data_IF_601253545696
#
_entry.id   IF_601253545696
#
_cell.length_a   1.000
_cell.length_b   1.000
_cell.length_c   1.000
_cell.angle_alpha   90.00
_cell.angle_beta   90.00
_cell.angle_gamma   90.00
#
_symmetry.space_group_name_H-M   'P 1'
#
loop_
_entity.id
_entity.type
_entity.pdbx_description
1 polymer ?
#
# COMPACT_ATOMS: atom_id res chain seq x y z
N UNK A 1 -25.76 42.41 26.90
CA UNK A 1 -25.66 40.92 26.86
C UNK A 1 -24.58 40.44 26.09
N UNK A 2 -23.31 40.14 26.48
CA UNK A 2 -22.08 40.01 25.15
C UNK A 2 -21.65 38.79 25.18
N UNK A 3 -21.52 37.42 24.32
CA UNK A 3 -21.19 36.27 24.42
C UNK A 3 -20.09 36.39 23.45
N UNK A 4 -19.00 35.90 24.93
CA UNK A 4 -17.31 35.48 23.96
C UNK A 4 -17.46 34.81 23.76
N UNK A 5 -16.83 34.22 22.53
CA UNK A 5 -16.54 32.91 21.93
C UNK A 5 -14.44 32.75 22.10
N UNK A 6 -14.60 31.68 22.99
CA UNK A 6 -13.22 31.38 23.02
C UNK A 6 -12.69 30.48 22.10
N UNK A 7 -11.47 30.98 21.38
CA UNK A 7 -10.52 30.62 20.27
C UNK A 7 -9.57 29.67 21.32
N UNK A 8 -9.49 28.25 21.08
CA UNK A 8 -8.12 27.77 21.55
C UNK A 8 -7.03 27.72 20.09
N UNK A 9 -6.30 27.95 20.89
CA UNK A 9 -4.98 27.89 20.25
C UNK A 9 -4.62 26.53 19.94
N UNK A 10 -4.22 25.95 19.08
CA UNK A 10 -3.18 24.68 18.54
C UNK A 10 -1.72 25.08 18.46
N UNK A 11 -1.37 24.21 19.74
CA UNK A 11 0.05 24.70 19.81
C UNK A 11 1.24 23.85 18.24
N UNK A 12 1.41 24.54 17.93
CA UNK A 12 2.65 24.00 16.81
C UNK A 12 3.65 23.13 17.70
N UNK A 13 4.22 21.96 17.56
CA UNK A 13 4.81 21.35 17.69
C UNK A 13 6.13 21.25 16.66
N UNK A 14 6.83 21.88 16.83
CA UNK A 14 8.35 21.91 15.75
C UNK A 14 9.11 20.34 16.16
N UNK A 15 9.44 19.55 14.95
CA UNK A 15 9.88 19.06 14.75
C UNK A 15 11.60 18.78 15.17
N UNK A 16 11.94 17.88 16.14
CA UNK A 16 13.06 17.43 16.19
C UNK A 16 14.41 17.59 15.03
N UNK A 17 15.41 17.83 15.34
CA UNK A 17 16.55 17.53 13.96
C UNK A 17 16.82 16.53 14.30
N UNK A 18 16.95 15.27 14.70
CA UNK A 18 17.48 14.52 15.07
C UNK A 18 16.34 13.24 13.52
N UNK A 19 15.41 13.84 13.31
CA UNK A 19 14.74 13.54 11.91
C UNK A 19 14.56 13.51 11.20
N UNK A 20 15.85 14.41 10.93
CA UNK A 20 16.15 14.70 10.02
C UNK A 20 17.33 13.77 8.64
N UNK A 21 18.16 12.91 10.14
CA UNK A 21 19.70 12.41 9.89
C UNK A 21 19.34 10.37 9.61
N UNK A 22 18.17 10.03 10.29
CA UNK A 22 17.77 8.88 10.10
C UNK A 22 16.43 8.14 10.35
N UNK A 23 15.81 7.87 9.10
CA UNK A 23 14.03 7.87 9.13
C UNK A 23 13.83 6.25 9.82
N UNK A 24 14.82 5.46 9.79
CA UNK A 24 14.57 4.07 10.14
C UNK A 24 15.17 3.60 11.43
N UNK A 25 15.67 4.35 13.12
CA UNK A 25 15.58 4.31 14.06
C UNK A 25 14.66 4.75 14.96
N UNK A 26 13.54 5.44 14.53
CA UNK A 26 12.27 5.58 15.74
C UNK A 26 11.42 4.49 15.69
N UNK A 27 11.25 3.21 14.83
CA UNK A 27 10.12 2.87 14.82
C UNK A 27 10.53 1.63 15.94
N UNK A 28 12.18 1.39 16.21
CA UNK A 28 12.50 0.63 17.27
C UNK A 28 12.56 1.07 18.89
N UNK A 29 11.76 2.03 19.45
CA UNK A 29 12.22 2.66 20.68
C UNK A 29 10.84 2.78 21.52
N UNK A 30 9.96 2.16 20.94
CA UNK A 30 8.44 1.95 22.21
C UNK A 30 8.16 1.00 22.13
N UNK A 31 8.96 -0.15 23.12
CA UNK A 31 8.48 -1.79 23.09
C UNK A 31 8.92 -1.98 24.68
N UNK A 32 10.05 -1.06 25.48
CA UNK A 32 10.32 -1.65 26.93
C UNK A 32 9.83 -0.95 27.80
N UNK A 33 8.56 -1.26 27.64
CA UNK A 33 7.74 -0.76 29.22
C UNK A 33 6.33 -1.24 29.03
N UNK A 34 5.85 -2.15 29.62
CA UNK A 34 4.66 -2.93 29.96
C UNK A 34 4.76 -4.63 29.86
N UNK A 35 4.94 -5.25 30.89
CA UNK A 35 4.97 -6.35 31.37
C UNK A 35 4.02 -6.73 32.27
N UNK A 36 2.71 -7.59 31.83
CA UNK A 36 1.72 -7.36 32.95
C UNK A 36 1.59 -8.74 32.73
N UNK A 37 2.08 -9.51 33.99
CA UNK A 37 1.68 -10.95 33.80
C UNK A 37 -0.06 -11.16 34.41
N UNK A 38 -0.39 -12.65 33.88
CA UNK A 38 -1.85 -12.72 34.15
C UNK A 38 -1.40 -14.19 34.07
N UNK A 39 -1.74 -15.21 35.46
CA UNK A 39 -1.49 -16.29 35.85
C UNK A 39 -3.11 -16.65 35.33
N UNK A 40 -2.83 -18.16 35.18
CA UNK A 40 -3.71 -19.56 35.05
C UNK A 40 -4.69 -19.59 35.95
N UNK A 41 -5.76 -19.39 36.10
CA UNK A 41 -6.73 -20.16 36.49
C UNK A 41 -7.75 -20.90 35.72
N UNK A 42 -7.41 -22.05 36.77
CA UNK A 42 -8.36 -23.50 35.75
C UNK A 42 -9.49 -23.91 36.63
N UNK A 43 -10.82 -23.68 36.51
CA UNK A 43 -11.74 -24.71 36.85
C UNK A 43 -12.84 -25.19 36.16
N UNK A 44 -12.71 -26.35 36.29
CA UNK A 44 -13.54 -27.39 35.38
C UNK A 44 -15.16 -27.08 36.34
N UNK A 45 -16.42 -26.95 35.43
CA UNK A 45 -17.37 -27.53 36.04
C UNK A 45 -18.32 -28.33 34.58
N UNK A 46 -19.15 -28.78 35.16
CA UNK A 46 -19.58 -30.38 34.12
C UNK A 46 -21.25 -30.31 34.15
N UNK A 47 -21.60 -30.14 32.54
CA UNK A 47 -22.61 -31.22 32.01
C UNK A 47 -23.68 -30.16 32.46
N UNK A 48 -25.22 -30.03 31.33
CA UNK A 48 -25.49 -31.41 30.26
C UNK A 48 -25.94 -30.71 28.84
N UNK A 49 -26.12 -31.71 28.12
CA UNK A 49 -25.84 -31.36 26.43
C UNK A 49 -27.40 -31.54 26.27
N UNK A 50 -27.73 -30.74 25.34
CA UNK A 50 -29.56 -31.17 24.96
C UNK A 50 -29.30 -31.78 23.19
N UNK A 51 -30.02 -32.54 22.90
CA UNK A 51 -30.24 -33.75 22.00
C UNK A 51 -30.83 -33.52 20.85
N UNK A 52 -30.37 -34.10 19.87
CA UNK A 52 -30.28 -33.76 18.62
C UNK A 52 -32.11 -33.38 18.05
N UNK A 53 -32.32 -32.82 17.37
CA UNK A 53 -33.83 -33.00 16.47
C UNK A 53 -33.42 -33.78 15.15
N UNK A 54 -34.38 -34.53 14.41
CA UNK A 54 -34.86 -35.48 13.38
C UNK A 54 -34.56 -34.67 12.21
N UNK A 55 -33.36 -34.63 11.02
CA UNK A 55 -32.47 -34.58 10.01
C UNK A 55 -33.98 -34.60 8.84
N UNK A 56 -34.45 -34.08 8.50
CA UNK A 56 -35.44 -33.73 7.05
C UNK A 56 -34.10 -33.89 6.16
N UNK A 57 -34.27 -35.37 5.04
CA UNK A 57 -34.00 -35.94 4.10
C UNK A 57 -33.84 -34.35 2.93
N UNK A 58 -33.27 -33.85 2.85
CA UNK A 58 -33.02 -32.92 1.51
C UNK A 58 -31.74 -33.69 0.91
N UNK A 59 -32.70 -33.56 -0.30
CA UNK A 59 -31.47 -34.27 -1.40
C UNK A 59 -29.84 -33.63 -1.39
N UNK A 60 -28.73 -33.93 -1.48
CA UNK A 60 -27.34 -33.72 -1.65
C UNK A 60 -27.75 -33.13 -3.61
N UNK A 61 -28.36 -31.84 -3.38
CA UNK A 61 -28.17 -31.15 -4.91
C UNK A 61 -26.57 -31.10 -4.67
N UNK A 62 -25.79 -31.76 -5.89
CA UNK A 62 -24.20 -31.98 -6.19
C UNK A 62 -24.11 -30.31 -6.47
N UNK A 63 -23.37 -30.01 -5.81
CA UNK A 63 -22.60 -28.29 -5.35
C UNK A 63 -21.79 -28.84 -6.20
N UNK A 64 -21.45 -28.93 -7.88
CA UNK A 64 -20.86 -29.26 -8.48
C UNK A 64 -19.26 -28.44 -8.09
N UNK A 65 -18.74 -28.87 -7.02
CA UNK A 65 -16.97 -28.45 -6.80
C UNK A 65 -16.73 -28.38 -7.91
N UNK A 66 -16.31 -27.03 -8.73
CA UNK A 66 -15.72 -27.00 -9.81
C UNK A 66 -14.16 -26.26 -8.84
N UNK A 67 -13.53 -27.22 -8.50
CA UNK A 67 -12.47 -27.06 -8.23
C UNK A 67 -11.84 -26.07 -9.21
N UNK A 68 -12.00 -25.00 -9.17
CA UNK A 68 -11.26 -23.75 -9.82
C UNK A 68 -9.87 -23.87 -10.00
N UNK A 69 -9.52 -24.92 -10.88
CA UNK A 69 -7.66 -24.98 -11.20
C UNK A 69 -7.36 -24.08 -10.39
N UNK A 70 -6.67 -23.85 -9.56
CA UNK A 70 -5.66 -22.84 -8.87
C UNK A 70 -4.43 -22.56 -10.04
N UNK A 71 -5.09 -21.72 -10.64
CA UNK A 71 -3.94 -21.30 -12.23
C UNK A 71 -2.64 -21.07 -11.59
N UNK A 72 -1.93 -22.61 -11.93
CA UNK A 72 -0.50 -22.45 -11.49
C UNK A 72 0.07 -21.00 -11.53
N UNK A 73 0.62 -20.69 -10.65
CA UNK A 73 1.12 -19.10 -10.58
C UNK A 73 2.66 -19.72 -10.89
N UNK A 74 3.10 -18.37 -12.40
CA UNK A 74 4.19 -18.96 -12.98
C UNK A 74 5.29 -18.47 -11.96
N UNK A 75 6.46 -18.87 -11.77
CA UNK A 75 7.41 -18.59 -10.54
C UNK A 75 8.67 -18.52 -11.70
N UNK A 76 8.44 -18.44 -13.02
CA UNK A 76 9.75 -18.39 -13.61
C UNK A 76 10.39 -17.18 -13.71
N UNK A 77 11.63 -16.99 -13.34
CA UNK A 77 12.34 -15.64 -13.43
C UNK A 77 11.83 -15.08 -14.75
N UNK A 78 11.97 -13.83 -14.83
CA UNK A 78 11.30 -12.81 -15.71
C UNK A 78 13.03 -12.06 -15.99
N UNK A 79 13.02 -11.32 -17.01
CA UNK A 79 14.13 -10.39 -17.34
C UNK A 79 13.36 -8.92 -16.59
N UNK A 80 13.92 -8.36 -16.06
CA UNK A 80 13.52 -6.97 -14.83
C UNK A 80 13.08 -5.75 -16.12
N UNK A 81 12.32 -5.57 -16.18
CA UNK A 81 11.36 -4.36 -16.92
C UNK A 81 12.38 -2.84 -16.89
N UNK A 82 12.94 -2.82 -15.10
CA UNK A 82 13.43 -1.67 -14.90
C UNK A 82 14.81 -2.05 -14.14
N UNK A 83 15.24 -0.83 -13.84
CA UNK A 83 17.10 -1.64 -12.78
C UNK A 83 16.33 -1.56 -11.37
N UNK A 84 15.34 -0.99 -10.73
CA UNK A 84 14.77 -0.95 -9.65
C UNK A 84 13.59 -2.38 -9.38
N UNK A 85 13.65 -3.37 -10.34
CA UNK A 85 13.09 -3.75 -10.56
C UNK A 85 13.55 -5.28 -10.41
N UNK A 86 12.96 -6.77 -9.88
CA UNK A 86 13.57 -7.77 -9.51
C UNK A 86 13.06 -8.97 -10.47
N UNK A 87 14.12 -9.75 -10.56
CA UNK A 87 14.00 -11.04 -11.79
C UNK A 87 12.37 -11.54 -11.50
N UNK A 88 11.63 -11.34 -10.25
CA UNK A 88 10.42 -11.64 -10.21
C UNK A 88 9.30 -10.67 -10.65
N UNK A 89 7.98 -11.32 -10.54
CA UNK A 89 7.06 -9.87 -11.03
C UNK A 89 6.66 -9.22 -9.95
N UNK A 90 6.02 -7.75 -9.90
CA UNK A 90 5.73 -7.63 -9.15
C UNK A 90 6.16 -7.19 -7.40
N UNK A 91 7.96 -7.65 -7.93
CA UNK A 91 8.83 -7.18 -7.02
C UNK A 91 9.48 -5.99 -6.99
N UNK A 92 10.29 -5.63 -6.46
CA UNK A 92 10.83 -4.38 -6.10
C UNK A 92 12.33 -4.25 -5.58
N UNK A 93 13.36 -3.78 -5.80
CA UNK A 93 14.40 -4.10 -4.85
C UNK A 93 14.07 -3.13 -3.28
N UNK A 94 15.12 -3.35 -2.04
CA UNK A 94 14.46 -2.44 -0.91
C UNK A 94 15.58 -1.08 -1.56
N UNK A 95 14.96 -0.26 -0.42
CA UNK A 95 15.50 1.26 -0.23
C UNK A 95 16.65 1.20 -0.27
N UNK A 96 17.63 0.17 0.71
CA UNK A 96 18.96 -0.05 0.83
C UNK A 96 19.86 -0.37 -0.04
N UNK A 97 18.88 -1.22 -1.25
CA UNK A 97 19.39 -1.38 -2.42
C UNK A 97 19.62 -0.51 -3.57
N UNK A 98 18.59 0.16 -3.71
CA UNK A 98 18.14 1.37 -4.23
C UNK A 98 19.36 2.49 -4.09
N UNK A 99 19.56 2.96 -3.37
CA UNK A 99 20.69 4.02 -3.01
C UNK A 99 21.96 3.36 -3.11
N UNK A 100 22.76 2.14 -2.58
CA UNK A 100 23.63 1.85 -2.65
C UNK A 100 23.61 1.64 -4.35
N UNK A 101 22.83 1.09 -5.28
CA UNK A 101 23.11 1.06 -6.43
C UNK A 101 23.08 2.86 -7.45
N UNK A 102 22.98 3.59 -6.34
CA UNK A 102 22.79 4.83 -6.95
C UNK A 102 21.57 5.40 -7.57
N UNK A 103 20.41 4.48 -7.83
CA UNK A 103 19.22 4.46 -8.12
C UNK A 103 18.50 5.82 -7.08
N UNK A 104 18.63 7.27 -7.30
CA UNK A 104 17.82 7.40 -6.62
C UNK A 104 17.19 9.15 -7.48
N UNK A 105 16.63 8.84 -8.69
CA UNK A 105 15.55 9.43 -8.92
C UNK A 105 14.72 8.32 -10.24
N UNK A 106 13.79 8.01 -9.90
CA UNK A 106 12.86 7.09 -11.02
C UNK A 106 12.11 7.82 -11.78
N UNK A 107 11.79 7.66 -12.95
CA UNK A 107 10.83 8.11 -13.99
C UNK A 107 9.57 7.48 -14.24
N UNK A 108 9.07 8.08 -14.80
CA UNK A 108 7.31 7.55 -15.02
C UNK A 108 6.67 8.67 -16.62
N UNK A 109 6.24 8.15 -16.95
CA UNK A 109 5.29 8.72 -18.18
C UNK A 109 3.97 9.05 -17.28
N UNK A 110 3.70 10.24 -17.44
CA UNK A 110 2.45 11.07 -17.43
C UNK A 110 1.66 11.94 -18.77
N UNK A 111 -0.02 12.28 -18.41
CA UNK A 111 -0.03 13.25 -19.43
C UNK A 111 -1.14 14.11 -18.21
N UNK A 112 -0.97 15.15 -18.57
CA UNK A 112 -1.84 16.33 -18.26
C UNK A 112 -3.10 15.92 -19.06
N UNK A 113 -4.08 16.57 -17.65
CA UNK A 113 -5.09 16.07 -17.90
C UNK A 113 -6.27 17.47 -18.99
N UNK A 114 -5.26 18.61 -18.78
CA UNK A 114 -5.73 20.09 -18.83
C UNK A 114 -5.84 20.14 -20.38
N UNK A 115 -4.22 19.41 -21.10
CA UNK A 115 -4.07 19.90 -22.66
C UNK A 115 -3.42 18.78 -22.78
N UNK A 116 -3.86 17.53 -22.49
CA UNK A 116 -3.42 16.31 -22.78
C UNK A 116 -1.56 15.57 -23.45
N UNK A 117 -1.26 16.96 -22.97
CA UNK A 117 0.66 16.60 -23.37
C UNK A 117 0.86 15.77 -22.68
N UNK A 118 2.12 14.85 -23.27
CA UNK A 118 2.31 13.52 -22.51
C UNK A 118 4.17 14.22 -22.36
N UNK A 119 4.67 13.47 -21.48
CA UNK A 119 5.61 13.78 -20.61
C UNK A 119 6.41 12.68 -19.92
N UNK A 120 7.84 12.75 -19.53
CA UNK A 120 8.18 12.23 -18.52
C UNK A 120 8.29 12.84 -17.38
N UNK A 121 7.82 12.03 -16.21
CA UNK A 121 8.04 13.29 -15.01
C UNK A 121 9.37 12.27 -14.08
N UNK A 122 9.92 13.25 -13.23
CA UNK A 122 11.02 12.59 -12.01
C UNK A 122 10.30 12.56 -10.72
N UNK A 123 10.94 11.52 -10.17
CA UNK A 123 10.14 11.47 -8.65
C UNK A 123 12.44 11.20 -7.80
N UNK A 124 12.03 12.14 -6.96
CA UNK A 124 13.05 11.66 -5.87
C UNK A 124 12.71 10.50 -4.95
N UNK A 125 13.30 9.35 -5.44
CA UNK A 125 12.89 7.57 -4.66
C UNK A 125 13.24 8.21 -2.84
N UNK A 126 14.04 8.73 -2.72
CA UNK A 126 14.12 8.46 -0.75
C UNK A 126 13.06 9.70 0.00
N UNK A 127 13.05 11.12 -0.64
CA UNK A 127 11.72 12.09 -0.23
C UNK A 127 10.81 11.71 -0.85
N UNK A 128 10.35 10.74 -2.06
CA UNK A 128 8.79 10.41 -2.37
C UNK A 128 8.29 9.51 -0.98
N UNK A 129 9.46 8.30 -0.98
CA UNK A 129 9.33 7.21 0.20
C UNK A 129 8.86 8.04 1.73
N UNK A 130 9.76 8.86 1.94
CA UNK A 130 9.36 9.47 3.40
C UNK A 130 8.18 10.21 3.61
N UNK A 131 7.70 11.25 2.39
CA UNK A 131 6.46 12.05 2.38
C UNK A 131 5.55 10.22 2.35
N UNK A 132 5.62 9.46 1.75
CA UNK A 132 4.45 8.27 1.74
C UNK A 132 4.50 7.86 3.34
N UNK A 133 6.01 7.38 3.66
CA UNK A 133 5.78 7.14 5.07
C UNK A 133 5.28 7.92 6.45
N UNK A 134 5.51 9.04 6.46
CA UNK A 134 5.02 9.82 6.86
C UNK A 134 3.53 10.09 6.72
N UNK A 135 2.58 10.15 5.30
CA UNK A 135 1.19 10.07 5.40
C UNK A 135 0.29 8.50 6.07
N UNK A 136 1.22 7.38 6.09
CA UNK A 136 0.97 6.57 6.41
C UNK A 136 0.45 6.84 8.02
N UNK A 137 1.55 6.82 8.57
CA UNK A 137 1.37 7.26 9.99
C UNK A 137 0.90 8.79 10.47
N UNK A 138 0.82 9.23 9.60
CA UNK A 138 -0.12 10.69 10.00
C UNK A 138 -1.75 9.90 9.85
N UNK A 139 -1.88 9.17 9.10
CA UNK A 139 -3.45 8.41 8.66
C UNK A 139 -3.61 7.50 10.08
N UNK A 140 -3.12 6.90 10.50
CA UNK A 140 -3.42 6.12 11.17
C UNK A 140 -3.82 4.83 10.92
N UNK A 141 -4.65 4.33 11.81
CA UNK A 141 -5.35 2.89 11.26
C UNK A 141 -6.54 2.76 9.94
N UNK A 142 -6.58 2.63 8.93
CA UNK A 142 -6.87 2.64 7.35
C UNK A 142 -7.83 1.73 7.17
N UNK A 143 -7.86 1.14 8.37
CA UNK A 143 -9.02 -0.41 8.33
C UNK A 143 -8.55 -1.25 7.20
N UNK A 144 -7.81 -1.33 6.43
CA UNK A 144 -7.55 -2.04 5.40
C UNK A 144 -7.76 -1.36 4.26
N UNK A 145 -8.15 -0.44 3.97
CA UNK A 145 -8.95 0.43 3.03
C UNK A 145 -8.32 1.98 3.09
N UNK A 146 -7.63 2.04 1.20
CA UNK A 146 -6.79 3.35 0.99
C UNK A 146 -7.61 4.14 1.02
N UNK A 147 -6.95 5.53 1.80
CA UNK A 147 -7.89 6.56 1.79
C UNK A 147 -8.28 7.05 0.23
N UNK A 148 -9.05 8.50 0.53
CA UNK A 148 -9.71 8.77 -0.50
C UNK A 148 -8.41 9.53 -1.80
N UNK A 149 -7.29 9.98 -0.88
CA UNK A 149 -5.98 10.23 -1.10
C UNK A 149 -5.58 9.25 -2.07
N UNK A 150 -5.63 8.23 -2.20
CA UNK A 150 -4.85 7.27 -3.03
C UNK A 150 -6.22 6.90 -3.83
N UNK A 151 -7.01 7.05 -3.99
CA UNK A 151 -7.86 6.81 -4.89
C UNK A 151 -7.68 7.97 -5.87
N UNK A 152 -7.46 8.76 -5.97
CA UNK A 152 -7.42 10.18 -6.49
C UNK A 152 -6.27 10.47 -7.64
N UNK A 153 -6.67 10.90 -9.01
CA UNK A 153 -5.72 10.86 -10.23
C UNK A 153 -4.45 12.00 -10.24
N UNK A 154 -4.45 12.82 -9.06
CA UNK A 154 -3.83 14.15 -9.68
C UNK A 154 -3.12 13.87 -7.91
N UNK A 155 -2.56 13.02 -7.48
CA UNK A 155 -1.33 12.97 -6.78
C UNK A 155 -0.03 13.61 -6.83
N UNK A 156 -0.16 13.19 -8.18
CA UNK A 156 1.28 13.46 -8.68
C UNK A 156 0.99 15.30 -8.66
N UNK A 157 2.78 15.66 -7.72
CA UNK A 157 2.86 17.02 -7.85
C UNK A 157 3.78 17.08 -9.04
N UNK A 158 3.42 18.37 -9.70
CA UNK A 158 4.20 18.88 -10.89
C UNK A 158 3.63 19.78 -11.90
N UNK A 159 4.30 20.73 -12.37
CA UNK A 159 3.82 21.94 -13.51
C UNK A 159 3.93 21.09 -14.60
N UNK A 160 2.88 20.81 -15.71
CA UNK A 160 2.77 20.79 -17.07
C UNK A 160 3.78 21.81 -17.87
N UNK A 161 4.84 21.61 -18.39
CA UNK A 161 5.62 22.54 -19.43
C UNK A 161 4.62 23.19 -20.48
N UNK A 162 3.47 22.68 -21.15
CA UNK A 162 2.90 23.04 -21.94
C UNK A 162 1.72 23.94 -21.38
N UNK A 163 1.28 23.35 -20.76
CA UNK A 163 -0.05 24.57 -20.17
C UNK A 163 0.17 24.81 -18.66
N UNK A 164 1.07 24.85 -18.07
CA UNK A 164 1.93 25.15 -16.70
C UNK A 164 1.01 25.25 -15.66
N UNK A 165 0.27 24.58 -15.73
CA UNK A 165 -1.13 23.67 -14.63
C UNK A 165 -0.80 22.65 -14.06
N UNK A 166 -0.26 22.83 -12.35
CA UNK A 166 -0.13 22.06 -11.55
C UNK A 166 -0.90 20.94 -11.31
N UNK A 167 -0.19 19.59 -11.04
CA UNK A 167 -1.55 18.95 -9.97
C UNK A 167 -2.50 18.59 -10.94
N UNK A 168 -2.36 18.17 -12.09
CA UNK A 168 -3.54 18.13 -12.95
C UNK A 168 -2.88 16.47 -13.90
N UNK A 169 -2.18 15.85 -13.55
CA UNK A 169 -1.57 14.50 -14.31
C UNK A 169 -2.47 13.72 -13.76
N UNK A 170 -2.26 12.62 -14.40
CA UNK A 170 -2.28 10.99 -14.72
C UNK A 170 -1.09 10.18 -15.11
N UNK A 171 -0.97 9.24 -14.50
CA UNK A 171 0.21 8.10 -14.93
C UNK A 171 -0.43 7.76 -15.94
N UNK A 172 0.63 7.38 -17.16
CA UNK A 172 0.55 6.37 -18.71
C UNK A 172 0.78 5.11 -18.25
N UNK A 173 -0.68 4.21 -17.47
CA UNK A 173 0.12 2.70 -16.99
C UNK A 173 0.03 2.10 -18.47
N UNK A 174 1.13 0.93 -18.43
CA UNK A 174 0.93 -0.10 -19.55
C UNK A 174 0.06 -0.82 -18.94
N UNK A 175 -0.39 -1.57 -20.90
CA UNK A 175 -1.21 -2.74 -20.80
C UNK A 175 -0.67 -3.87 -20.36
N UNK A 176 0.44 -4.33 -20.58
CA UNK A 176 1.03 -5.14 -20.15
C UNK A 176 1.58 -5.14 -18.85
N UNK A 177 0.95 -6.25 -17.85
CA UNK A 177 0.71 -5.99 -16.52
C UNK A 177 2.29 -6.09 -15.66
N UNK A 178 3.29 -6.81 -16.32
CA UNK A 178 5.06 -7.06 -16.05
C UNK A 178 5.62 -5.93 -16.30
N UNK A 179 5.31 -5.00 -17.37
CA UNK A 179 6.23 -3.90 -17.58
C UNK A 179 5.50 -2.50 -16.60
N UNK A 180 4.06 -2.35 -15.88
CA UNK A 180 3.87 -1.66 -14.83
C UNK A 180 5.05 -1.18 -14.00
N UNK A 181 5.30 0.28 -13.79
CA UNK A 181 6.19 0.81 -13.45
C UNK A 181 5.51 0.99 -11.60
N UNK A 182 5.53 0.04 -11.11
CA UNK A 182 4.97 -0.45 -9.39
C UNK A 182 5.71 0.91 -8.76
N UNK A 183 7.15 0.71 -8.66
CA UNK A 183 7.67 1.88 -7.61
C UNK A 183 7.54 3.25 -8.42
N UNK A 184 7.21 3.88 -9.41
CA UNK A 184 6.73 5.03 -9.83
C UNK A 184 5.20 5.33 -9.21
N UNK A 185 4.42 4.23 -9.29
CA UNK A 185 3.30 4.14 -9.22
C UNK A 185 3.08 5.22 -7.46
N UNK A 186 3.99 3.59 -6.46
CA UNK A 186 3.46 3.89 -5.09
C UNK A 186 4.43 5.34 -4.54
N UNK A 187 5.44 5.84 -5.23
CA UNK A 187 5.94 6.75 -4.93
C UNK A 187 5.34 7.80 -5.34
N UNK A 188 5.00 8.18 -6.02
CA UNK A 188 3.41 9.19 -6.83
C UNK A 188 2.65 8.96 -6.34
N UNK A 189 2.23 8.12 -5.62
CA UNK A 189 0.61 8.22 -4.54
C UNK A 189 -0.68 8.32 -5.61
N UNK A 190 -0.39 7.32 -6.88
CA UNK A 190 -1.22 7.19 -7.88
C UNK A 190 -1.80 5.69 -8.37
N UNK A 191 -1.19 4.65 -7.48
CA UNK A 191 -1.60 3.11 -7.58
C UNK A 191 -3.05 2.82 -7.53
N UNK A 192 -3.82 4.17 -7.26
CA UNK A 192 -5.35 4.31 -7.88
C UNK A 192 -5.93 4.81 -9.06
N UNK A 193 -4.72 5.18 -10.03
CA UNK A 193 -5.18 4.85 -11.23
C UNK A 193 -5.26 3.53 -11.59
N UNK A 194 -4.52 2.59 -11.24
CA UNK A 194 -4.89 1.24 -11.96
C UNK A 194 -6.31 0.38 -12.05
N UNK A 195 -6.17 -0.46 -13.03
CA UNK A 195 -7.26 -0.73 -13.48
C UNK A 195 -7.61 -2.02 -12.07
N UNK A 196 -8.49 -2.40 -11.58
CA UNK A 196 -8.96 -3.70 -10.54
C UNK A 196 -7.86 -4.62 -10.79
N UNK A 197 -7.87 -5.77 -12.31
CA UNK A 197 -7.70 -6.15 -13.18
C UNK A 197 -5.59 -5.93 -12.58
N UNK A 198 -5.39 -4.91 -13.01
CA UNK A 198 -4.09 -4.64 -12.85
C UNK A 198 -3.46 -4.84 -11.36
N UNK A 199 -4.73 -4.59 -10.69
CA UNK A 199 -4.20 -5.10 -8.79
C UNK A 199 -4.71 -5.92 -8.50
N UNK A 200 -5.52 -6.94 -8.71
CA UNK A 200 -5.22 -8.11 -8.64
C UNK A 200 -4.22 -9.08 -9.16
N UNK A 201 -3.70 -8.34 -10.73
CA UNK A 201 -2.38 -9.29 -10.88
C UNK A 201 -1.30 -9.09 -9.71
N UNK A 202 -1.35 -8.14 -9.36
CA UNK A 202 0.25 -7.87 -8.44
C UNK A 202 -0.36 -8.67 -7.48
N UNK A 203 -1.15 -8.56 -6.68
CA UNK A 203 -1.89 -9.38 -5.67
C UNK A 203 -1.32 -10.75 -6.03
N UNK A 204 -1.66 -11.42 -7.16
CA UNK A 204 -1.68 -12.68 -7.95
C UNK A 204 -0.13 -13.03 -7.24
N UNK A 205 1.05 -12.07 -7.51
CA UNK A 205 2.34 -12.59 -7.60
C UNK A 205 3.30 -11.95 -6.34
N UNK A 206 2.27 -11.33 -5.26
CA UNK A 206 3.10 -10.62 -4.22
C UNK A 206 2.51 -11.87 -3.20
N UNK A 207 1.57 -12.93 -2.99
CA UNK A 207 0.98 -13.60 -2.63
C UNK A 207 -0.25 -12.91 -1.39
N UNK A 208 -0.72 -11.71 -1.93
CA UNK A 208 -1.79 -11.41 -1.71
C UNK A 208 -3.27 -11.81 -1.70
N UNK A 209 -4.33 -12.07 -1.60
CA UNK A 209 -5.28 -11.74 -1.43
C UNK A 209 -6.00 -11.25 -2.52
N UNK A 210 -6.88 -11.52 -3.53
CA UNK A 210 -7.22 -10.79 -4.88
C UNK A 210 -8.75 -10.46 -4.76
N UNK A 211 -9.60 -10.39 -3.67
CA UNK A 211 -10.87 -10.17 -3.82
C UNK A 211 -10.73 -9.24 -2.90
N UNK A 212 -12.02 -8.77 -2.99
CA UNK A 212 -12.69 -7.46 -2.41
C UNK A 212 -12.57 -6.17 -3.45
N UNK A 213 -13.41 -4.79 -2.84
CA UNK A 213 -13.19 -3.64 -3.32
C UNK A 213 -12.11 -2.85 -3.56
N UNK A 214 -12.12 -2.12 -5.12
CA UNK A 214 -10.74 -1.31 -5.61
C UNK A 214 -9.54 -0.67 -4.25
N UNK A 215 -10.55 0.09 -3.32
CA UNK A 215 -10.34 0.70 -2.27
C UNK A 215 -9.18 -0.16 -1.64
N UNK A 216 -9.63 -1.61 -0.80
CA UNK A 216 -8.96 -2.78 -0.50
C UNK A 216 -7.69 -3.30 -1.18
N UNK A 217 -7.82 -3.19 -1.90
CA UNK A 217 -6.60 -4.04 -3.34
C UNK A 217 -5.82 -2.60 -2.98
N UNK A 218 -6.15 -1.57 -3.17
CA UNK A 218 -5.02 -0.23 -3.43
C UNK A 218 -4.35 -0.32 -2.35
N UNK A 219 -4.95 -0.69 -0.63
CA UNK A 219 -3.94 -0.86 -0.25
C UNK A 219 -3.42 -1.94 0.15
N UNK A 220 -3.68 -2.58 -0.12
CA UNK A 220 -2.83 -4.10 -0.29
C UNK A 220 -1.68 -3.83 -1.08
N UNK A 221 -1.67 -3.33 -2.01
CA UNK A 221 -0.22 -3.04 -3.15
C UNK A 221 -0.19 -1.76 -2.49
N UNK A 222 0.11 -1.00 -1.87
CA UNK A 222 0.67 0.14 -0.91
C UNK A 222 1.48 -0.65 -0.20
N UNK A 223 0.84 -0.89 1.17
CA UNK A 223 1.87 -1.93 2.37
C UNK A 223 2.28 -2.71 1.53
N UNK A 224 1.93 -3.67 0.66
CA UNK A 224 3.03 -4.73 0.16
C UNK A 224 4.37 -4.20 -0.24
N UNK A 225 4.32 -3.04 -1.22
CA UNK A 225 5.27 -2.09 -2.08
C UNK A 225 5.93 -1.23 -0.76
N UNK A 226 5.35 -1.14 0.24
CA UNK A 226 6.57 -0.42 1.54
C UNK A 226 7.03 -1.40 2.15
N UNK A 227 6.71 -2.81 2.48
CA UNK A 227 7.34 -3.68 2.81
C UNK A 227 8.71 -4.64 2.26
N UNK A 228 8.24 -4.57 0.45
CA UNK A 228 9.41 -4.61 -0.45
C UNK A 228 10.81 -3.48 -0.11
N UNK A 229 10.05 -2.26 0.02
CA UNK A 229 11.11 -1.16 -0.07
C UNK A 229 12.02 -0.75 1.25
N UNK A 230 10.80 -1.35 2.32
CA UNK A 230 11.54 -1.20 3.99
C UNK A 230 11.19 -2.68 4.87
N UNK A 231 11.96 -3.57 4.29
CA UNK A 231 11.35 -5.09 5.14
C UNK A 231 11.79 -4.75 6.71
N UNK A 232 12.28 -3.85 6.79
CA UNK A 232 12.38 -3.64 8.63
C UNK A 232 10.84 -2.60 9.09
N UNK A 233 10.47 -2.36 8.06
CA UNK A 233 9.19 -1.26 8.30
C UNK A 233 7.97 -1.75 8.74
N UNK A 234 7.14 -1.26 9.58
CA UNK A 234 6.02 -1.72 10.20
C UNK A 234 4.99 -1.49 9.15
N UNK A 235 4.51 -2.40 8.06
CA UNK A 235 4.11 -2.23 7.13
C UNK A 235 2.99 -3.76 6.94
N UNK A 236 3.03 -3.88 8.29
CA UNK A 236 2.05 -5.62 8.37
C UNK A 236 0.31 -5.37 7.99
N UNK A 237 0.13 -6.51 6.82
CA UNK A 237 -1.18 -6.42 6.07
C UNK A 237 -2.23 -7.33 6.81
#
# INVERSE_FOLDING_TARGET
METKKIVGKRKTQEIPHEMLENPTKFLHQQQDDEVVDNGELNLSLSSPQPQPKPRRASTPRSRSSTEGGRAIIKTDPITPPFQWATNRRATVHSMEYLVSQGINTITGNVQCKKCDEKFEMELNVVEKFRELVAFIINEGDMRHRAPEKWMESTNLKGKCGNCGVGDNCKPLIEEKKRNINWLFLVLGQVLGCCTLEQLRWFCKYTNNHRTGAKDRVVFLCYFTLCKQLDPNGRFDI
#
